data_IF_546812755194
#
_entry.id   IF_546812755194
#
_cell.length_a   1.000
_cell.length_b   1.000
_cell.length_c   1.000
_cell.angle_alpha   90.00
_cell.angle_beta   90.00
_cell.angle_gamma   90.00
#
_symmetry.space_group_name_H-M   'P 1'
#
loop_
_entity.id
_entity.type
_entity.pdbx_description
1 polymer ?
#
# COMPACT_ATOMS: atom_id res chain seq x y z
N UNK A 1 11.38 19.98 23.72
CA UNK A 1 12.25 19.88 23.00
C UNK A 1 12.56 18.49 22.40
N UNK A 2 12.22 17.77 21.30
CA UNK A 2 12.34 17.02 20.99
C UNK A 2 14.18 16.80 20.01
N UNK A 3 14.74 16.33 20.58
CA UNK A 3 16.33 16.42 20.48
C UNK A 3 16.47 15.94 18.95
N UNK A 4 16.58 16.81 17.68
CA UNK A 4 16.88 16.50 16.49
C UNK A 4 18.20 15.48 16.33
N UNK A 5 17.72 14.27 15.89
CA UNK A 5 18.38 13.15 15.80
C UNK A 5 19.25 13.64 14.94
N UNK A 6 20.53 13.38 15.21
CA UNK A 6 21.61 13.69 14.74
C UNK A 6 22.21 13.19 13.27
N UNK A 7 21.74 13.48 12.05
CA UNK A 7 22.09 12.80 11.12
C UNK A 7 23.47 12.11 11.18
N UNK A 8 23.39 10.47 10.69
CA UNK A 8 24.56 10.35 10.79
C UNK A 8 25.28 10.35 9.47
N UNK A 9 26.78 10.23 9.02
CA UNK A 9 27.12 10.08 7.98
C UNK A 9 27.40 9.84 6.51
N UNK A 10 26.40 8.86 6.61
CA UNK A 10 25.76 8.36 5.80
C UNK A 10 24.59 8.92 5.08
N UNK A 11 23.73 9.08 6.02
CA UNK A 11 22.64 9.75 5.82
C UNK A 11 22.97 11.78 4.80
N UNK A 12 23.86 12.30 5.62
CA UNK A 12 24.45 13.31 5.22
C UNK A 12 24.67 13.16 3.59
N UNK A 13 25.61 12.24 3.67
CA UNK A 13 26.51 11.92 2.12
C UNK A 13 25.15 12.22 1.68
N UNK A 14 24.10 10.79 1.81
CA UNK A 14 23.04 10.82 0.34
C UNK A 14 22.34 12.15 0.22
N UNK A 15 21.58 12.88 1.79
CA UNK A 15 21.19 14.28 1.67
C UNK A 15 22.05 15.10 0.31
N UNK A 16 23.06 15.16 0.20
CA UNK A 16 23.91 15.68 -0.55
C UNK A 16 24.22 15.27 -2.12
N UNK A 17 24.17 14.15 -2.14
CA UNK A 17 24.21 13.33 -3.44
C UNK A 17 22.41 13.64 -4.43
N UNK A 18 21.65 13.61 -3.42
CA UNK A 18 20.74 14.02 -4.06
C UNK A 18 20.20 14.98 -4.59
N UNK A 19 20.68 16.60 -3.40
CA UNK A 19 20.34 17.61 -3.73
C UNK A 19 21.47 18.09 -5.09
N UNK A 20 22.63 17.36 -5.31
CA UNK A 20 23.19 17.37 -6.23
C UNK A 20 22.71 17.63 -8.02
N UNK A 21 22.86 18.39 -8.43
CA UNK A 21 22.33 18.52 -9.72
C UNK A 21 23.72 17.74 -10.32
N UNK A 22 24.94 17.93 -10.00
CA UNK A 22 26.23 17.95 -10.72
C UNK A 22 26.70 16.23 -9.84
N UNK A 23 28.07 15.86 -10.64
CA UNK A 23 28.70 15.00 -10.35
C UNK A 23 29.50 15.29 -8.65
N UNK A 24 29.49 14.92 -7.84
CA UNK A 24 30.05 15.53 -6.68
C UNK A 24 31.42 14.68 -5.87
N UNK A 25 32.46 15.42 -6.05
CA UNK A 25 33.97 14.54 -5.83
C UNK A 25 34.08 14.05 -4.46
N UNK A 26 34.52 13.09 -4.14
CA UNK A 26 35.06 12.76 -2.97
C UNK A 26 35.46 13.43 -1.80
N UNK A 27 36.62 14.09 -2.45
CA UNK A 27 36.97 15.40 -1.42
C UNK A 27 36.15 16.29 -1.55
N UNK A 28 35.03 17.15 -2.03
CA UNK A 28 34.70 17.85 -1.62
C UNK A 28 33.00 17.63 -0.71
N UNK A 29 33.07 16.20 -0.82
CA UNK A 29 32.39 15.61 0.25
C UNK A 29 32.50 15.52 1.86
N UNK A 30 34.14 15.15 1.30
CA UNK A 30 35.16 15.03 2.88
C UNK A 30 35.08 16.31 3.36
N UNK A 31 35.56 17.29 2.66
CA UNK A 31 35.59 18.76 3.13
C UNK A 31 34.62 19.24 3.76
N UNK A 32 33.39 19.00 3.11
CA UNK A 32 31.50 19.57 3.59
C UNK A 32 31.76 18.55 5.05
N UNK A 33 31.47 17.58 4.85
CA UNK A 33 31.51 16.72 6.04
C UNK A 33 32.27 17.11 6.99
N UNK A 34 33.57 17.21 6.78
CA UNK A 34 34.70 17.18 8.13
C UNK A 34 34.96 15.74 8.27
N UNK A 35 34.89 15.10 7.17
CA UNK A 35 35.44 13.39 7.11
C UNK A 35 36.51 12.64 6.39
N UNK A 36 37.27 11.68 6.43
CA UNK A 36 38.07 11.29 5.73
C UNK A 36 37.42 10.76 4.10
N UNK A 37 38.23 11.10 3.20
CA UNK A 37 37.87 10.60 1.72
C UNK A 37 37.62 8.85 2.12
N UNK A 38 38.28 8.01 2.50
CA UNK A 38 37.73 7.00 3.00
C UNK A 38 36.66 6.92 3.86
N UNK A 39 36.22 7.35 4.42
CA UNK A 39 35.00 7.63 5.45
C UNK A 39 33.77 7.84 4.14
N UNK A 40 34.05 8.58 3.31
CA UNK A 40 32.80 8.95 1.95
C UNK A 40 32.88 7.53 1.37
N UNK A 41 34.06 6.82 0.90
CA UNK A 41 33.76 5.79 0.27
C UNK A 41 33.36 4.18 0.77
N UNK A 42 33.67 4.59 2.05
CA UNK A 42 32.96 3.15 3.07
C UNK A 42 31.02 3.70 3.00
N UNK A 43 31.27 4.68 3.40
CA UNK A 43 29.38 5.45 3.58
C UNK A 43 28.80 4.96 1.94
N UNK A 44 29.39 5.40 1.22
CA UNK A 44 29.03 5.34 -0.51
C UNK A 44 28.34 4.02 -0.99
N UNK A 45 29.38 2.95 -0.51
CA UNK A 45 29.79 1.41 -0.32
C UNK A 45 28.61 0.60 0.79
N UNK A 46 28.00 1.08 1.77
CA UNK A 46 26.90 0.94 2.22
C UNK A 46 25.49 1.62 1.44
N UNK A 47 25.64 2.51 1.44
CA UNK A 47 24.33 2.89 0.73
C UNK A 47 24.13 2.25 -0.64
N UNK A 48 25.39 1.93 -1.33
CA UNK A 48 24.86 0.92 -2.63
C UNK A 48 24.59 -0.41 -2.09
N UNK A 49 25.16 -0.92 -1.14
CA UNK A 49 24.45 -1.88 -0.32
C UNK A 49 22.69 -1.60 -0.16
N UNK A 50 22.82 -0.72 0.50
CA UNK A 50 21.08 -0.84 0.31
C UNK A 50 20.46 -0.18 -0.80
N UNK A 51 21.12 -0.69 -1.97
CA UNK A 51 19.99 -0.40 -3.24
C UNK A 51 20.34 0.79 -3.48
N UNK A 52 20.73 1.77 -3.23
CA UNK A 52 20.32 3.09 -3.52
C UNK A 52 21.74 3.28 -5.12
N UNK A 53 21.34 3.98 -6.35
CA UNK A 53 22.16 3.85 -7.52
C UNK A 53 23.11 5.30 -6.94
N UNK A 54 24.48 4.85 -7.57
CA UNK A 54 25.30 5.92 -7.43
C UNK A 54 26.38 5.28 -8.30
N UNK A 55 26.12 6.57 -9.36
CA UNK A 55 27.20 6.56 -10.01
C UNK A 55 28.88 7.09 -10.23
N UNK A 56 29.53 6.08 -10.50
CA UNK A 56 30.63 6.31 -10.04
C UNK A 56 31.46 7.08 -11.76
N UNK A 57 32.32 7.66 -11.41
CA UNK A 57 33.31 8.41 -12.46
C UNK A 57 34.50 8.57 -12.35
N UNK A 58 35.28 9.27 -13.10
CA UNK A 58 36.45 9.96 -12.86
C UNK A 58 36.53 10.75 -11.66
N UNK A 59 35.27 11.93 -11.57
CA UNK A 59 35.18 13.13 -11.10
C UNK A 59 34.46 13.25 -9.83
N UNK A 60 33.97 11.66 -9.45
CA UNK A 60 33.47 11.39 -8.08
C UNK A 60 31.85 10.70 -8.21
N UNK A 61 30.81 11.07 -7.60
CA UNK A 61 29.75 10.67 -7.51
C UNK A 61 28.73 11.20 -7.67
N UNK A 62 27.70 10.47 -8.60
CA UNK A 62 26.22 11.29 -8.95
C UNK A 62 25.01 10.02 -8.78
N UNK A 63 24.24 10.89 -7.38
CA UNK A 63 22.82 9.88 -7.39
C UNK A 63 21.92 9.84 -8.67
N UNK A 64 21.86 8.46 -8.77
CA UNK A 64 20.51 7.80 -9.51
C UNK A 64 18.95 7.54 -8.84
N UNK A 65 18.24 8.13 -9.63
CA UNK A 65 16.56 7.83 -8.93
C UNK A 65 16.95 6.30 -8.75
N UNK A 66 16.52 6.14 -7.42
CA UNK A 66 16.15 5.08 -6.68
C UNK A 66 15.25 4.60 -5.81
N UNK A 67 14.73 3.41 -6.10
CA UNK A 67 12.89 2.74 -5.77
C UNK A 67 13.47 2.30 -4.32
N UNK A 68 13.79 2.96 -3.11
CA UNK A 68 13.81 2.19 -2.11
C UNK A 68 13.31 3.06 -1.03
N UNK A 69 12.43 2.29 -0.07
CA UNK A 69 11.82 2.86 1.08
C UNK A 69 12.61 3.39 1.74
N UNK A 70 12.02 4.87 2.41
CA UNK A 70 12.13 6.33 3.15
C UNK A 70 11.34 6.43 4.21
N UNK A 71 11.23 5.62 5.15
CA UNK A 71 10.54 6.31 6.37
C UNK A 71 10.24 7.94 6.17
N UNK A 72 11.33 8.80 6.19
CA UNK A 72 12.02 9.91 6.22
C UNK A 72 11.14 10.85 5.17
N UNK A 73 11.20 10.71 3.88
CA UNK A 73 10.48 10.87 2.71
C UNK A 73 9.11 10.91 2.58
N UNK A 74 8.50 9.62 3.09
CA UNK A 74 7.47 8.91 3.49
C UNK A 74 6.65 9.72 4.43
N UNK A 75 6.93 10.29 5.66
CA UNK A 75 6.68 10.92 6.46
C UNK A 75 6.64 12.51 6.30
N UNK A 76 7.86 13.19 5.13
CA UNK A 76 7.55 14.45 5.17
C UNK A 76 6.62 14.80 3.74
N UNK A 77 6.38 13.48 3.07
CA UNK A 77 5.15 13.24 1.79
C UNK A 77 4.23 13.42 2.25
N UNK A 78 3.43 12.98 3.17
CA UNK A 78 1.99 12.51 3.78
C UNK A 78 1.45 14.17 4.69
N UNK A 79 0.79 14.19 4.72
CA UNK A 79 0.36 15.90 4.75
C UNK A 79 -0.37 15.90 6.12
N UNK A 80 -0.87 14.49 6.62
CA UNK A 80 -1.41 13.96 7.99
C UNK A 80 -0.35 13.43 9.01
N UNK A 81 -0.05 13.84 10.51
CA UNK A 81 0.63 13.58 11.23
C UNK A 81 0.38 12.11 10.99
N UNK A 82 1.18 11.47 11.06
CA UNK A 82 1.58 9.75 10.42
C UNK A 82 2.94 8.82 11.21
N UNK A 83 3.21 8.58 12.13
CA UNK A 83 4.09 7.69 12.43
C UNK A 83 4.47 7.20 11.40
N UNK A 84 5.75 6.81 10.88
CA UNK A 84 5.94 5.65 9.52
C UNK A 84 7.54 4.73 10.12
N UNK A 85 7.10 3.44 10.38
CA UNK A 85 8.20 2.66 10.63
C UNK A 85 8.34 1.67 8.60
N UNK A 86 9.78 1.79 8.23
CA UNK A 86 9.81 0.77 7.20
C UNK A 86 10.39 -0.37 8.10
N UNK A 87 10.63 -1.34 7.24
CA UNK A 87 11.23 -2.66 7.81
C UNK A 87 11.66 -3.25 6.31
N UNK A 88 12.47 -3.58 6.69
CA UNK A 88 13.45 -4.23 5.78
C UNK A 88 12.55 -5.76 5.11
N UNK A 89 12.28 -6.45 6.70
CA UNK A 89 11.57 -7.58 6.01
C UNK A 89 10.83 -8.22 7.01
N UNK A 90 9.41 -8.37 7.13
CA UNK A 90 8.33 -8.47 8.38
C UNK A 90 7.80 -9.85 8.24
N UNK A 91 7.29 -10.59 8.81
CA UNK A 91 6.42 -11.72 8.57
C UNK A 91 5.28 -11.66 8.30
N UNK A 92 4.30 -10.29 8.49
CA UNK A 92 3.30 -9.52 8.25
C UNK A 92 3.41 -8.48 8.70
N UNK A 93 3.09 -7.23 8.18
CA UNK A 93 2.70 -5.52 8.67
C UNK A 93 1.51 -5.82 9.47
N UNK A 94 0.73 -6.58 9.12
CA UNK A 94 -0.63 -6.68 9.34
C UNK A 94 -0.44 -7.28 11.45
N UNK A 95 0.19 -8.35 11.55
CA UNK A 95 1.02 -8.38 12.71
C UNK A 95 1.56 -7.70 13.31
N UNK A 96 2.37 -7.27 13.07
CA UNK A 96 3.66 -6.28 13.02
C UNK A 96 2.30 -4.89 14.14
N UNK A 97 1.21 -4.10 13.14
CA UNK A 97 0.67 -3.50 13.20
C UNK A 97 -0.41 -3.86 14.59
N UNK A 98 -0.88 -5.29 14.80
CA UNK A 98 -1.65 -5.75 16.26
C UNK A 98 -0.39 -5.51 17.15
N UNK A 99 0.89 -6.06 16.64
CA UNK A 99 1.69 -6.21 18.12
C UNK A 99 1.94 -4.29 18.69
N UNK A 100 1.91 -3.48 17.69
CA UNK A 100 1.59 -1.78 17.97
C UNK A 100 0.72 -1.65 18.49
N UNK A 101 -0.18 -2.19 18.73
CA UNK A 101 -1.48 -2.07 19.95
C UNK A 101 -1.42 -2.30 20.96
N UNK A 102 -0.91 -3.49 21.21
CA UNK A 102 -0.50 -4.57 22.43
C UNK A 102 0.67 -3.41 23.05
N UNK A 103 1.48 -2.86 22.63
CA UNK A 103 2.83 -2.27 22.76
C UNK A 103 2.17 -0.71 22.84
N UNK A 104 1.24 -0.32 23.17
CA UNK A 104 0.57 1.17 22.98
C UNK A 104 1.14 2.53 21.89
N UNK A 105 1.21 1.68 21.08
CA UNK A 105 2.38 2.87 20.48
C UNK A 105 0.90 3.93 19.49
N UNK A 106 1.22 5.23 19.43
CA UNK A 106 0.90 6.04 18.85
C UNK A 106 0.13 5.62 17.30
N UNK A 107 -1.23 6.22 16.98
CA UNK A 107 -2.04 6.27 15.91
C UNK A 107 -2.35 7.51 15.47
N UNK A 108 -1.99 8.03 14.01
CA UNK A 108 -2.09 6.56 13.31
C UNK A 108 -0.20 6.06 13.44
N UNK A 109 -0.49 4.92 12.79
CA UNK A 109 0.78 4.46 12.63
C UNK A 109 0.88 3.59 11.50
N UNK A 110 2.22 4.04 10.13
CA UNK A 110 2.01 2.83 9.25
C UNK A 110 3.51 1.97 9.43
N UNK A 111 3.09 1.16 9.02
CA UNK A 111 3.95 0.38 8.83
C UNK A 111 4.43 -0.30 7.36
N UNK A 112 5.48 0.07 6.96
CA UNK A 112 5.88 -0.50 5.48
C UNK A 112 6.90 -1.48 5.28
N UNK A 113 6.81 -2.69 4.98
CA UNK A 113 7.64 -3.74 5.03
C UNK A 113 8.05 -3.86 3.12
N UNK A 114 9.72 -3.88 2.95
CA UNK A 114 10.00 -4.18 1.48
C UNK A 114 10.46 -5.63 1.58
N UNK A 115 10.25 -6.61 2.20
CA UNK A 115 9.20 -8.01 2.33
C UNK A 115 8.48 -8.47 3.17
N UNK A 116 7.79 -9.39 2.82
CA UNK A 116 6.93 -10.15 3.76
C UNK A 116 7.38 -12.17 3.81
N UNK A 117 7.68 -11.88 5.12
CA UNK A 117 7.79 -13.80 4.70
C UNK A 117 6.48 -14.64 4.57
N UNK A 118 5.37 -14.84 5.63
CA UNK A 118 3.89 -14.97 5.24
C UNK A 118 2.73 -14.19 5.52
N UNK A 119 2.92 -13.32 4.25
CA UNK A 119 1.50 -12.17 4.06
C UNK A 119 0.02 -13.04 3.45
N UNK A 120 -0.42 -12.81 4.23
CA UNK A 120 -2.11 -13.44 4.35
C UNK A 120 -3.38 -12.38 4.31
N UNK A 121 -3.68 -12.70 2.69
CA UNK A 121 -5.32 -12.22 2.97
C UNK A 121 -6.26 -12.64 3.61
N UNK A 122 -7.41 -12.24 3.03
CA UNK A 122 -8.82 -12.85 3.71
C UNK A 122 -8.98 -14.09 3.50
N UNK A 123 -9.46 -14.58 4.46
CA UNK A 123 -9.72 -16.48 4.40
C UNK A 123 -8.52 -17.01 4.98
N UNK A 124 -6.94 -16.42 5.50
CA UNK A 124 -5.84 -16.73 5.84
C UNK A 124 -5.27 -17.00 4.11
N UNK A 125 -5.79 -17.15 3.31
CA UNK A 125 -4.90 -17.01 1.78
C UNK A 125 -3.82 -16.67 1.92
N UNK A 126 -2.67 -17.23 0.82
CA UNK A 126 -1.35 -16.83 1.01
C UNK A 126 -1.64 -15.37 0.03
N UNK A 127 -0.99 -14.75 0.13
CA UNK A 127 -0.42 -13.29 -0.54
C UNK A 127 0.75 -12.94 -1.25
N UNK A 128 1.21 -13.75 -2.49
CA UNK A 128 2.42 -13.16 -2.93
C UNK A 128 2.81 -12.55 -3.36
N UNK A 129 3.87 -12.06 -2.82
CA UNK A 129 4.46 -11.41 -2.27
C UNK A 129 6.38 -11.00 -2.54
N UNK A 130 6.71 -10.27 -3.98
CA UNK A 130 8.33 -10.35 -3.99
C UNK A 130 8.97 -9.21 -3.38
N UNK A 131 9.98 -9.62 -3.19
CA UNK A 131 11.10 -8.81 -2.04
C UNK A 131 11.38 -7.54 -3.38
N UNK A 132 11.56 -6.45 -3.01
CA UNK A 132 11.62 -4.80 -3.53
C UNK A 132 11.19 -4.84 -4.39
N UNK A 133 9.81 -5.36 -5.27
CA UNK A 133 9.23 -5.45 -6.14
C UNK A 133 7.14 -5.03 -6.02
N UNK A 134 7.18 -5.16 -4.69
CA UNK A 134 5.39 -4.57 -3.93
C UNK A 134 5.61 -3.80 -3.16
N UNK A 135 4.44 -3.65 -2.78
CA UNK A 135 4.11 -2.64 -1.74
C UNK A 135 3.69 -3.17 -0.27
N UNK A 136 4.35 -3.30 0.50
CA UNK A 136 3.40 -4.09 1.99
C UNK A 136 3.42 -3.08 2.96
N UNK A 137 2.06 -2.87 3.18
CA UNK A 137 1.89 -2.11 4.42
C UNK A 137 0.65 -2.14 4.78
N UNK A 138 0.76 -1.82 6.38
CA UNK A 138 -0.36 -1.67 7.24
C UNK A 138 -0.50 -0.58 7.95
N UNK A 139 -1.61 0.48 7.80
CA UNK A 139 -1.87 1.31 8.62
C UNK A 139 -2.52 0.73 9.81
N UNK A 140 -2.24 1.12 11.17
CA UNK A 140 -3.16 1.57 12.76
C UNK A 140 -3.59 2.61 12.40
N UNK A 141 -5.03 2.66 13.05
CA UNK A 141 -5.76 3.70 12.32
C UNK A 141 -6.68 3.78 14.23
N UNK A 142 -6.82 4.61 14.86
CA UNK A 142 -7.85 5.05 15.63
C UNK A 142 -8.89 5.21 15.68
N UNK A 143 -9.92 4.85 15.40
CA UNK A 143 -11.31 5.84 14.30
C UNK A 143 -11.71 6.98 15.21
N UNK A 144 -12.11 7.93 14.71
CA UNK A 144 -12.75 9.19 15.47
C UNK A 144 -14.19 9.52 14.94
N UNK A 145 -14.73 8.42 15.34
CA UNK A 145 -16.27 8.78 15.30
C UNK A 145 -16.80 8.89 13.49
N UNK A 146 -16.13 9.13 12.66
CA UNK A 146 -16.70 9.33 11.04
C UNK A 146 -17.30 7.72 10.02
N UNK A 147 -16.55 6.68 10.32
CA UNK A 147 -17.26 5.52 9.85
C UNK A 147 -17.60 4.60 10.76
N UNK A 148 -18.40 4.26 10.97
CA UNK A 148 -19.06 3.39 12.16
C UNK A 148 -18.97 1.63 11.75
N UNK A 149 -18.69 1.43 10.50
CA UNK A 149 -18.75 -0.34 10.01
C UNK A 149 -16.63 -0.44 9.55
N UNK A 150 -16.55 -1.40 9.70
CA UNK A 150 -14.87 -2.10 9.16
C UNK A 150 -15.72 -1.61 7.73
N UNK A 151 -16.40 -1.96 6.70
CA UNK A 151 -16.32 -1.95 5.44
C UNK A 151 -16.78 -0.55 4.65
N UNK A 152 -17.16 0.23 5.62
CA UNK A 152 -16.17 1.66 4.82
C UNK A 152 -15.20 1.86 4.67
N UNK A 153 -14.52 1.59 5.78
CA UNK A 153 -12.95 1.63 5.28
C UNK A 153 -11.98 1.04 4.70
N UNK A 154 -12.74 -0.18 4.23
CA UNK A 154 -12.29 -1.04 3.15
C UNK A 154 -12.60 -0.48 1.58
N UNK A 155 -13.74 0.19 1.22
CA UNK A 155 -14.37 0.98 0.79
C UNK A 155 -13.70 2.29 0.75
N UNK A 156 -13.22 2.89 1.64
CA UNK A 156 -12.89 4.34 1.13
C UNK A 156 -11.08 4.02 0.78
N UNK A 157 -10.47 2.89 1.45
CA UNK A 157 -9.07 2.75 0.63
C UNK A 157 -9.19 2.09 -0.26
N UNK A 158 -10.10 1.45 -0.74
CA UNK A 158 -10.00 0.58 -2.53
C UNK A 158 -10.16 1.78 -3.49
N UNK A 159 -11.18 2.93 -3.29
CA UNK A 159 -11.33 4.41 -3.63
C UNK A 159 -9.97 5.22 -3.94
N UNK A 160 -9.18 5.00 -2.64
CA UNK A 160 -8.07 5.85 -2.85
C UNK A 160 -6.65 5.37 -3.57
N UNK A 161 -6.38 3.93 -3.06
CA UNK A 161 -5.41 3.60 -4.01
C UNK A 161 -5.76 3.30 -5.25
N UNK A 162 -6.91 3.28 -5.91
CA UNK A 162 -7.83 3.04 -7.14
C UNK A 162 -7.24 4.44 -7.83
N UNK A 163 -7.95 5.28 -7.68
CA UNK A 163 -7.38 6.95 -8.12
C UNK A 163 -5.96 7.56 -8.22
N UNK A 164 -4.88 6.97 -6.60
CA UNK A 164 -3.82 7.59 -6.79
C UNK A 164 -2.87 6.58 -7.67
N UNK A 165 -3.51 5.39 -7.98
CA UNK A 165 -2.75 4.69 -9.28
C UNK A 165 -3.21 5.51 -10.35
N UNK A 166 -4.54 5.73 -10.77
CA UNK A 166 -5.01 6.61 -12.18
C UNK A 166 -4.67 7.91 -12.27
N UNK A 167 -4.16 8.43 -11.60
CA UNK A 167 -3.76 9.81 -11.20
C UNK A 167 -2.31 9.67 -11.97
N UNK A 168 -1.44 8.70 -11.01
CA UNK A 168 0.04 8.91 -11.44
C UNK A 168 0.37 8.20 -12.58
N UNK A 169 -0.40 6.98 -13.32
CA UNK A 169 0.16 6.31 -14.38
C UNK A 169 -0.98 6.01 -15.30
N UNK A 170 -1.81 7.14 -15.70
CA UNK A 170 -3.19 7.71 -16.50
C UNK A 170 -3.80 6.34 -17.19
N UNK A 171 -3.79 5.43 -15.74
CA UNK A 171 -4.93 3.83 -16.17
C UNK A 171 -5.93 4.47 -15.50
N UNK A 172 -7.20 3.49 -15.93
CA UNK A 172 -8.39 3.02 -15.34
C UNK A 172 -8.30 1.53 -14.58
N UNK A 173 -7.89 2.06 -13.06
CA UNK A 173 -8.69 1.09 -12.31
C UNK A 173 -9.70 0.45 -11.98
N UNK A 174 -10.16 -0.64 -12.17
CA UNK A 174 -11.46 -1.34 -11.13
C UNK A 174 -11.39 -2.07 -9.72
N UNK A 175 -12.46 -1.91 -9.49
CA UNK A 175 -12.74 -2.82 -7.88
C UNK A 175 -13.57 -3.53 -8.19
N UNK A 176 -12.96 -4.49 -7.56
CA UNK A 176 -13.67 -6.01 -7.43
C UNK A 176 -14.36 -6.29 -5.93
N UNK A 177 -15.35 -5.84 -5.63
CA UNK A 177 -16.47 -5.82 -4.30
C UNK A 177 -15.39 -6.78 -3.52
N UNK A 178 -15.14 -6.58 -2.45
CA UNK A 178 -15.12 -5.52 -1.60
C UNK A 178 -13.48 -4.72 -1.74
N UNK A 179 -12.34 -5.52 -1.57
CA UNK A 179 -10.99 -5.29 -1.41
C UNK A 179 -10.38 -5.06 -2.50
N UNK A 180 -10.41 -5.61 -3.86
CA UNK A 180 -9.56 -6.36 -4.54
C UNK A 180 -9.35 -4.95 -5.97
N UNK A 181 -8.29 -4.63 -6.14
CA UNK A 181 -7.90 -3.62 -7.28
C UNK A 181 -7.49 -4.76 -8.49
N UNK A 182 -8.34 -3.81 -9.64
CA UNK A 182 -7.89 -4.87 -10.97
C UNK A 182 -7.37 -3.75 -12.04
N UNK A 183 -6.36 -4.21 -13.30
CA UNK A 183 -5.66 -3.29 -14.34
C UNK A 183 -6.01 -4.47 -15.48
N UNK A 184 -6.91 -4.29 -16.37
CA UNK A 184 -6.97 -4.83 -17.81
C UNK A 184 -7.17 -6.81 -17.16
N UNK A 185 -8.06 -6.45 -16.46
CA UNK A 185 -8.43 -8.00 -15.80
C UNK A 185 -8.01 -8.73 -14.84
N UNK A 186 -6.75 -7.97 -14.46
CA UNK A 186 -5.54 -8.75 -13.74
C UNK A 186 -5.84 -7.87 -12.29
N UNK A 187 -5.59 -8.73 -11.21
CA UNK A 187 -6.00 -8.37 -9.76
C UNK A 187 -3.90 -7.69 -9.69
N UNK A 188 -3.93 -6.34 -9.24
CA UNK A 188 -2.92 -5.68 -8.51
C UNK A 188 -2.87 -4.95 -7.29
N UNK A 189 -3.88 -4.96 -6.99
CA UNK A 189 -3.86 -4.81 -5.70
C UNK A 189 -4.79 -6.21 -4.66
N UNK A 190 -4.57 -6.34 -3.44
CA UNK A 190 -5.57 -6.85 -2.37
C UNK A 190 -5.23 -6.26 -0.73
N UNK A 191 -6.79 -5.97 -0.31
CA UNK A 191 -6.68 -4.89 0.70
C UNK A 191 -7.71 -6.04 1.78
N UNK A 192 -6.94 -5.82 3.07
CA UNK A 192 -7.65 -6.63 3.98
C UNK A 192 -7.74 -5.46 5.27
N UNK A 193 -8.81 -5.35 5.99
CA UNK A 193 -9.07 -4.19 6.91
C UNK A 193 -9.63 -5.56 8.08
N UNK A 194 -8.93 -5.13 9.10
CA UNK A 194 -9.19 -5.66 10.62
C UNK A 194 -9.80 -4.66 11.58
N UNK A 195 -10.55 -5.07 12.20
CA UNK A 195 -11.24 -3.89 13.60
C UNK A 195 -10.97 -4.73 14.26
N UNK A 196 -10.67 -4.51 15.65
CA UNK A 196 -10.57 -4.40 17.23
C UNK A 196 -11.82 -3.61 18.09
N UNK A 197 -12.45 -4.13 18.02
CA UNK A 197 -13.95 -3.41 19.26
C UNK A 197 -13.46 -3.23 20.85
N UNK A 198 -14.09 -2.79 21.11
CA UNK A 198 -14.05 -2.14 22.34
C UNK A 198 -15.51 -3.06 22.98
N UNK A 199 -15.15 -3.82 24.25
CA UNK A 199 -15.86 -4.89 24.60
C UNK A 199 -17.60 -4.16 24.99
N UNK A 200 -17.22 -3.36 25.79
CA UNK A 200 -18.20 -2.53 26.80
C UNK A 200 -18.98 -1.71 25.85
N UNK A 201 -18.43 -0.87 24.67
CA UNK A 201 -19.03 -0.15 23.87
C UNK A 201 -19.77 -1.03 22.54
N UNK A 202 -19.02 -1.74 22.04
CA UNK A 202 -19.22 -2.51 21.12
C UNK A 202 -18.46 -1.56 19.95
N UNK A 203 -17.83 -0.73 19.86
CA UNK A 203 -17.27 0.11 19.42
C UNK A 203 -16.09 0.06 18.23
N UNK A 204 -16.00 0.42 17.56
CA UNK A 204 -14.72 -0.24 16.63
C UNK A 204 -13.90 1.24 17.98
N UNK A 205 -12.97 0.02 18.21
CA UNK A 205 -11.54 0.82 18.93
C UNK A 205 -10.23 1.03 18.23
N UNK A 206 -9.77 -0.07 17.11
CA UNK A 206 -8.50 0.28 16.40
C UNK A 206 -8.83 -0.80 15.15
N UNK A 207 -8.70 0.14 13.90
CA UNK A 207 -8.66 -0.33 12.60
C UNK A 207 -7.13 -0.85 11.96
N UNK A 208 -7.12 -1.93 11.70
CA UNK A 208 -5.85 -2.21 10.85
C UNK A 208 -6.11 -2.31 9.53
N UNK A 209 -5.49 -1.31 8.43
CA UNK A 209 -5.62 -1.73 7.12
C UNK A 209 -4.33 -1.88 6.62
N UNK A 210 -4.65 -3.03 6.06
CA UNK A 210 -2.91 -3.75 5.41
C UNK A 210 -3.82 -3.94 3.93
N UNK A 211 -2.45 -3.92 2.78
CA UNK A 211 -2.22 -4.06 1.55
C UNK A 211 -0.70 -4.51 0.84
N UNK A 212 -1.49 -5.15 -0.06
CA UNK A 212 -0.16 -5.63 -0.75
C UNK A 212 -0.86 -4.90 -2.13
N UNK A 213 0.59 -4.13 -2.97
CA UNK A 213 0.29 -3.98 -4.00
C UNK A 213 1.47 -4.06 -5.23
N UNK A 214 1.10 -4.80 -6.58
CA UNK A 214 1.86 -5.31 -7.26
C UNK A 214 2.82 -4.39 -8.34
N UNK A 215 4.09 -4.13 -7.62
CA UNK A 215 4.65 -2.81 -8.19
C UNK A 215 5.28 -2.98 -9.34
N UNK A 216 6.51 -3.46 -9.26
CA UNK A 216 7.50 -4.32 -10.22
C UNK A 216 7.59 -5.74 -10.48
N UNK A 217 6.61 -5.91 -10.25
CA UNK A 217 7.16 -7.42 -10.41
C UNK A 217 6.74 -7.87 -11.86
N UNK A 218 8.23 -8.49 -12.34
CA UNK A 218 8.03 -9.30 -14.12
C UNK A 218 6.93 -9.86 -14.09
N UNK A 219 5.61 -9.88 -15.24
CA UNK A 219 4.85 -11.09 -15.16
C UNK A 219 5.53 -12.61 -15.29
N UNK A 220 6.53 -12.50 -15.69
CA UNK A 220 7.16 -14.46 -16.07
C UNK A 220 7.18 -14.18 -14.30
N UNK A 221 7.70 -13.66 -13.05
CA UNK A 221 8.46 -14.09 -12.20
C UNK A 221 6.74 -14.40 -10.67
N UNK A 222 5.69 -14.34 -11.39
CA UNK A 222 4.55 -15.06 -10.58
C UNK A 222 4.39 -16.40 -10.97
N UNK A 223 4.34 -17.10 -9.80
CA UNK A 223 3.46 -18.33 -9.86
C UNK A 223 2.74 -19.01 -11.14
N UNK A 224 3.26 -19.93 -11.95
CA UNK A 224 1.32 -20.51 -12.97
C UNK A 224 0.56 -20.19 -12.65
N UNK A 225 0.15 -20.39 -10.92
CA UNK A 225 -1.23 -20.35 -11.01
C UNK A 225 -2.08 -19.17 -10.81
N UNK A 226 -1.08 -17.86 -10.81
CA UNK A 226 -1.22 -16.65 -11.03
C UNK A 226 -1.11 -15.86 -12.11
N UNK A 227 -0.42 -16.29 -12.98
CA UNK A 227 0.36 -15.50 -14.47
C UNK A 227 -1.30 -15.02 -14.98
N UNK A 228 -1.96 -16.00 -14.72
CA UNK A 228 -3.50 -14.76 -15.48
C UNK A 228 -4.38 -14.24 -14.67
N UNK A 229 -4.16 -14.46 -13.56
CA UNK A 229 -5.05 -13.97 -12.19
C UNK A 229 -4.58 -12.37 -11.66
N UNK A 230 -3.01 -12.30 -11.92
CA UNK A 230 -2.16 -11.31 -11.19
C UNK A 230 -1.77 -10.70 -12.05
N UNK A 231 -1.35 -9.39 -12.09
CA UNK A 231 -0.70 -8.35 -12.82
C UNK A 231 0.48 -7.18 -11.74
N UNK A 232 1.32 -7.00 -12.10
CA UNK A 232 2.25 -5.24 -11.55
C UNK A 232 1.49 -4.48 -12.23
N UNK A 233 1.89 -3.32 -11.59
CA UNK A 233 1.43 -2.14 -12.20
C UNK A 233 2.59 -2.02 -13.31
N UNK A 234 4.02 -2.42 -12.83
CA UNK A 234 4.85 -2.42 -14.03
C UNK A 234 5.53 -3.61 -14.41
N UNK A 235 4.84 -4.77 -15.24
CA UNK A 235 5.00 -5.90 -15.59
C UNK A 235 6.30 -6.54 -16.37
N UNK A 236 7.15 -5.54 -16.63
CA UNK A 236 8.35 -5.14 -17.04
C UNK A 236 9.27 -5.32 -16.32
N UNK A 237 9.15 -5.10 -15.02
CA UNK A 237 9.95 -4.39 -14.23
C UNK A 237 10.55 -3.10 -14.00
N UNK A 238 9.97 -2.53 -14.87
CA UNK A 238 10.52 -0.69 -14.86
C UNK A 238 9.43 0.02 -14.62
N UNK A 239 9.87 0.43 -13.44
CA UNK A 239 8.72 1.52 -12.81
C UNK A 239 9.48 2.78 -13.11
N UNK A 240 8.09 3.49 -13.46
CA UNK A 240 8.08 5.23 -13.91
C UNK A 240 8.34 6.45 -12.81
N UNK A 241 7.94 5.65 -11.40
CA UNK A 241 7.52 6.19 -10.13
C UNK A 241 8.07 5.41 -9.49
N UNK A 242 8.56 5.80 -7.92
CA UNK A 242 9.34 5.38 -7.03
C UNK A 242 7.74 4.65 -6.08
N UNK A 243 7.90 3.85 -5.31
CA UNK A 243 7.33 3.58 -4.22
C UNK A 243 6.65 4.20 -3.37
N UNK A 244 7.66 5.14 -2.75
CA UNK A 244 7.32 6.18 -1.54
C UNK A 244 6.41 7.11 -2.04
N UNK A 245 6.57 7.47 -3.84
CA UNK A 245 5.60 8.80 -4.33
C UNK A 245 4.47 8.08 -4.32
N UNK A 246 4.07 6.86 -4.97
CA UNK A 246 2.73 6.31 -5.09
C UNK A 246 2.32 5.68 -3.33
N UNK A 247 2.65 5.42 -1.70
CA UNK A 247 2.72 5.44 -0.82
C UNK A 247 2.32 6.69 -0.53
N UNK A 248 2.91 8.01 -0.90
CA UNK A 248 2.57 9.01 -0.15
C UNK A 248 0.74 9.68 -0.63
N UNK A 249 1.02 9.62 -2.03
CA UNK A 249 -0.52 9.50 -3.38
C UNK A 249 -1.14 8.92 -2.28
N UNK A 250 -1.35 8.15 -1.90
CA UNK A 250 -2.59 6.72 -1.40
C UNK A 250 -2.82 7.44 -0.09
N UNK A 251 -1.93 7.68 0.53
CA UNK A 251 -2.24 7.99 2.07
C UNK A 251 -2.21 9.22 2.06
N UNK A 252 -2.53 10.18 1.21
CA UNK A 252 -2.81 11.99 1.33
C UNK A 252 -4.12 11.95 0.67
N UNK A 253 -4.64 11.23 0.07
CA UNK A 253 -5.98 10.78 -0.75
C UNK A 253 -6.45 10.32 -0.05
N UNK A 254 -6.41 9.01 1.05
CA UNK A 254 -6.83 8.41 2.47
C UNK A 254 -7.44 8.93 3.44
N UNK A 255 -6.67 9.86 3.64
CA UNK A 255 -7.24 10.76 5.08
C UNK A 255 -7.64 11.97 4.11
N UNK A 256 -7.55 12.56 3.16
CA UNK A 256 -8.48 13.81 2.38
C UNK A 256 -9.89 13.27 2.39
N UNK A 257 -10.10 11.85 1.83
CA UNK A 257 -11.42 10.77 1.80
C UNK A 257 -12.43 10.38 3.20
N UNK A 258 -11.37 10.36 4.16
CA UNK A 258 -11.93 10.13 5.31
C UNK A 258 -12.18 11.73 6.22
N UNK A 259 -11.61 12.62 5.64
CA UNK A 259 -12.12 14.06 6.41
C UNK A 259 -13.55 14.65 5.76
N UNK A 260 -13.19 14.06 4.54
CA UNK A 260 -14.68 14.63 3.81
C UNK A 260 -14.97 12.77 3.00
N UNK A 261 -16.02 12.45 3.54
CA UNK A 261 -17.10 11.66 3.03
C UNK A 261 -17.73 11.30 1.92
N UNK A 262 -18.43 12.63 1.30
CA UNK A 262 -19.68 12.83 0.57
C UNK A 262 -19.40 12.62 -1.07
N UNK A 263 -18.14 11.58 -1.24
CA UNK A 263 -17.83 11.29 -2.43
C UNK A 263 -17.39 9.96 -2.61
N UNK A 264 -16.77 9.17 -1.85
CA UNK A 264 -16.09 8.20 -2.19
C UNK A 264 -17.33 6.70 -2.34
N UNK A 265 -18.27 6.72 -1.55
CA UNK A 265 -19.37 5.44 -2.20
C UNK A 265 -19.54 5.72 -3.40
N UNK A 266 -19.91 6.83 -4.47
CA UNK A 266 -20.17 7.06 -5.91
C UNK A 266 -18.68 6.80 -6.68
N UNK A 267 -18.07 7.38 -5.74
CA UNK A 267 -16.37 7.01 -6.56
C UNK A 267 -16.23 5.16 -6.86
N UNK A 268 -16.25 4.73 -5.89
CA UNK A 268 -16.37 3.12 -5.51
C UNK A 268 -17.59 2.37 -6.62
N UNK A 269 -18.75 3.19 -6.40
CA UNK A 269 -19.89 2.46 -7.21
C UNK A 269 -19.52 2.12 -8.51
N UNK A 270 -18.89 3.55 -9.13
CA UNK A 270 -17.96 4.03 -10.57
C UNK A 270 -17.63 2.91 -11.10
N UNK A 271 -16.59 2.61 -10.18
CA UNK A 271 -15.20 1.77 -10.16
C UNK A 271 -15.43 0.74 -10.13
N UNK A 272 -16.66 0.22 -9.33
CA UNK A 272 -17.18 -1.56 -9.30
C UNK A 272 -17.63 -2.19 -10.25
N UNK A 273 -16.94 -2.88 -11.16
CA UNK A 273 -16.94 -3.77 -12.75
C UNK A 273 -17.85 -4.99 -12.08
N UNK A 274 -18.32 -5.43 -10.48
CA UNK A 274 -19.03 -6.37 -10.46
C UNK A 274 -20.59 -5.78 -10.63
N UNK A 275 -21.22 -4.45 -10.00
CA UNK A 275 -22.38 -4.05 -10.61
C UNK A 275 -22.93 -4.08 -11.94
N UNK A 276 -24.19 -5.01 -12.43
CA UNK A 276 -24.99 -5.66 -13.59
C UNK A 276 -24.73 -6.64 -13.79
N UNK A 277 -23.33 -7.40 -13.26
CA UNK A 277 -22.90 -8.69 -13.19
C UNK A 277 -23.51 -10.07 -12.99
N UNK A 278 -23.35 -10.90 -12.88
CA UNK A 278 -24.19 -12.30 -12.32
C UNK A 278 -22.53 -12.80 -11.33
N UNK A 279 -22.95 -12.90 -10.51
CA UNK A 279 -22.02 -13.22 -9.55
C UNK A 279 -22.46 -14.65 -8.86
N UNK A 280 -21.46 -15.52 -8.37
CA UNK A 280 -21.54 -16.67 -7.57
C UNK A 280 -20.89 -16.30 -5.91
N UNK A 281 -21.47 -16.69 -5.33
CA UNK A 281 -21.21 -16.44 -3.25
C UNK A 281 -21.73 -17.57 -3.57
N UNK A 282 -20.90 -18.21 -1.75
CA UNK A 282 -21.33 -18.78 -0.29
C UNK A 282 -21.90 -18.42 0.53
N UNK A 283 -23.16 -18.68 1.14
CA UNK A 283 -23.47 -18.74 2.26
C UNK A 283 -23.95 -19.61 3.03
N UNK A 284 -23.27 -20.10 4.29
CA UNK A 284 -23.82 -21.25 5.10
C UNK A 284 -23.55 -22.31 4.14
N UNK A 285 -21.97 -22.71 3.69
CA UNK A 285 -21.71 -23.78 2.88
C UNK A 285 -21.98 -24.21 1.20
N UNK A 286 -23.35 -23.27 0.91
CA UNK A 286 -24.02 -23.62 -0.29
C UNK A 286 -23.41 -22.06 -0.97
N UNK A 287 -23.84 -22.64 -1.95
CA UNK A 287 -23.29 -21.62 -3.63
C UNK A 287 -24.90 -21.18 -3.64
N UNK A 288 -24.69 -19.55 -4.06
CA UNK A 288 -25.33 -19.13 -4.61
C UNK A 288 -25.38 -18.35 -6.11
N UNK A 289 -26.48 -18.01 -6.85
CA UNK A 289 -25.86 -17.51 -8.26
C UNK A 289 -27.09 -15.88 -8.17
N UNK A 290 -26.41 -15.09 -8.39
CA UNK A 290 -27.25 -13.81 -8.84
C UNK A 290 -27.40 -12.59 -9.66
N UNK A 291 -27.94 -11.63 -9.66
CA UNK A 291 -27.34 -10.36 -10.20
C UNK A 291 -26.82 -9.64 -8.87
N UNK A 292 -25.47 -8.76 -9.25
CA UNK A 292 -25.50 -7.54 -7.98
C UNK A 292 -25.98 -5.88 -8.36
N UNK A 293 -26.40 -5.94 -8.30
CA UNK A 293 -27.68 -4.70 -8.54
C UNK A 293 -26.95 -3.36 -7.75
N UNK A 294 -26.55 -3.47 -6.56
CA UNK A 294 -26.16 -2.36 -5.78
C UNK A 294 -25.37 -2.58 -4.79
N UNK A 295 -24.33 -1.27 -4.28
CA UNK A 295 -23.82 -1.32 -3.07
C UNK A 295 -24.65 -0.14 -1.71
N UNK A 296 -24.47 -0.74 -0.95
CA UNK A 296 -25.20 0.10 0.04
C UNK A 296 -24.45 1.08 0.52
N UNK A 297 -25.04 2.68 1.39
CA UNK A 297 -23.94 3.18 2.03
C UNK A 297 -23.10 2.56 3.13
N UNK A 298 -23.17 1.51 3.71
CA UNK A 298 -22.94 1.31 4.37
C UNK A 298 -21.72 -0.27 3.85
N UNK A 299 -21.56 -0.15 2.59
CA UNK A 299 -20.39 -1.04 2.08
C UNK A 299 -21.28 -2.29 1.57
N UNK A 300 -22.49 -2.48 2.05
CA UNK A 300 -23.09 -4.47 1.37
C UNK A 300 -23.09 -4.38 -0.06
N UNK A 301 -22.86 -5.42 -0.42
CA UNK A 301 -23.32 -5.86 -1.94
C UNK A 301 -24.45 -6.63 -1.80
N UNK A 302 -25.31 -5.96 -2.81
CA UNK A 302 -27.13 -6.18 -2.87
C UNK A 302 -27.16 -7.36 -4.16
N UNK A 303 -27.42 -7.97 -4.08
CA UNK A 303 -27.53 -9.24 -5.12
C UNK A 303 -29.13 -9.75 -4.79
N UNK A 304 -29.20 -9.70 -6.60
CA UNK A 304 -31.07 -10.24 -6.57
C UNK A 304 -30.66 -11.50 -7.34
N UNK A 305 -31.12 -12.48 -6.39
CA UNK A 305 -31.57 -13.97 -6.69
C UNK A 305 -32.86 -14.51 -7.20
N UNK A 306 -33.64 -12.97 -8.02
CA UNK A 306 -35.20 -13.02 -8.34
C UNK A 306 -36.30 -13.42 -7.82
N UNK A 307 -36.30 -14.27 -6.45
CA UNK A 307 -37.36 -14.54 -5.58
C UNK A 307 -36.68 -13.34 -4.63
N UNK A 308 -35.75 -13.25 -4.22
CA UNK A 308 -35.36 -12.53 -3.09
C UNK A 308 -34.17 -11.82 -3.09
N UNK A 309 -34.31 -10.68 -2.63
CA UNK A 309 -32.39 -9.56 -2.50
C UNK A 309 -31.84 -10.23 -1.55
N UNK A 310 -30.24 -10.10 -1.66
CA UNK A 310 -28.96 -10.45 -0.55
C UNK A 310 -28.69 -9.43 -0.13
N UNK A 311 -28.08 -9.34 1.20
CA UNK A 311 -27.26 -8.26 1.09
C UNK A 311 -26.13 -8.69 1.89
N UNK A 312 -24.72 -8.47 1.39
CA UNK A 312 -23.70 -9.10 1.38
C UNK A 312 -23.13 -7.95 2.36
N UNK A 313 -22.35 -8.58 3.51
CA UNK A 313 -21.66 -7.71 4.36
C UNK A 313 -20.04 -8.04 4.29
N UNK A 314 -20.09 -9.46 4.14
CA UNK A 314 -18.50 -10.07 4.06
C UNK A 314 -19.17 -10.93 3.03
N UNK A 315 -17.81 -11.54 2.38
CA UNK A 315 -17.73 -12.58 1.68
C UNK A 315 -17.03 -12.78 0.63
N UNK A 316 -16.67 -13.84 -0.33
CA UNK A 316 -16.09 -13.84 -1.41
C UNK A 316 -17.46 -13.91 -2.51
N UNK A 317 -17.03 -13.14 -3.43
CA UNK A 317 -17.85 -13.14 -4.83
C UNK A 317 -16.79 -13.66 -6.12
N UNK A 318 -17.39 -14.49 -7.12
CA UNK A 318 -16.46 -14.74 -8.30
C UNK A 318 -17.76 -14.00 -9.21
N UNK A 319 -16.79 -13.91 -10.42
CA UNK A 319 -17.56 -13.69 -11.69
C UNK A 319 -18.41 -14.76 -12.54
N UNK A 320 -19.48 -15.38 -13.01
CA UNK A 320 -19.72 -16.36 -13.30
C UNK A 320 -19.29 -16.20 -15.30
N UNK A 321 -18.87 -15.20 -15.38
CA UNK A 321 -17.66 -15.07 -17.32
C UNK A 321 -17.16 -13.77 -16.74
N UNK A 322 -15.93 -13.57 -17.03
CA UNK A 322 -14.88 -12.62 -17.46
C UNK A 322 -15.40 -12.76 -19.36
N UNK A 323 -16.37 -11.75 -19.38
CA UNK A 323 -16.02 -11.14 -20.73
C UNK A 323 -15.72 -9.48 -20.73
#
# INVERSE_FOLDING_TARGET
NKGAKKLSTKEKILARLKAAKNVLSGETLAQELGVSRTAIWKAIKELEKKGYQIQHSANGYRYQASDILDAKEIHEGIHQDVDITVLETSTSTMKDAQQAVMDGKRSPLLIVADMQEAPRGRFNRPFFAAKQQGIYMSLLLEPKEQLTELPQYTILMAVAVSEAIDELLGVDTQIKWVNDIYLNHKKIVGILSEAMTDIETNSLKYIIIGMGINFSIPQENYPDELQEKATSLFPNGQATITRNQLIINIWNRFFNLLADQTTYLDAYRKKSFVLGKKITFKRKDQSYMGTAIAITDTGELVVDLGEEKVHLSSGEISLSSIQ
#
